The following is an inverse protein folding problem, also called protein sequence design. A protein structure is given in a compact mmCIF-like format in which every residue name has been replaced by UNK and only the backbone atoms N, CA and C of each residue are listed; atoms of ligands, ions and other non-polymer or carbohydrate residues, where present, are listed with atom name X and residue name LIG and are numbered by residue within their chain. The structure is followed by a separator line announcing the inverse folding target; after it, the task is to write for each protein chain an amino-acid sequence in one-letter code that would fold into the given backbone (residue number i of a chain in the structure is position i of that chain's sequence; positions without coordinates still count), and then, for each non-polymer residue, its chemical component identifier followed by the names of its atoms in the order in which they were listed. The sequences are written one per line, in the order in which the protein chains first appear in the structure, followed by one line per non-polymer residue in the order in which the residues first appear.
data_IF_836279137187
#
_entry.id   IF_836279137187
#
_cell.length_a   1.000
_cell.length_b   1.000
_cell.length_c   1.000
_cell.angle_alpha   90.00
_cell.angle_beta   90.00
_cell.angle_gamma   90.00
#
_symmetry.space_group_name_H-M   'P 1'
#
loop_
_entity.id
_entity.type
_entity.pdbx_description
1 polymer ?
#
# COMPACT_ATOMS: atom_id res chain seq x y z
N UNK A 1 -2.03 -0.50 -32.93
CA UNK A 1 -2.76 -1.05 -32.12
C UNK A 1 -3.06 0.20 -31.18
N UNK A 2 -4.19 0.36 -30.86
CA UNK A 2 -4.77 1.21 -29.51
C UNK A 2 -4.16 0.09 -28.08
N UNK A 3 -3.05 0.63 -27.47
CA UNK A 3 -2.82 -0.05 -25.68
C UNK A 3 -4.27 0.41 -24.91
N UNK A 4 -4.79 -0.49 -24.49
CA UNK A 4 -5.50 -0.25 -23.04
C UNK A 4 -4.85 0.38 -21.88
N UNK A 5 -4.98 1.51 -21.61
CA UNK A 5 -5.04 1.56 -20.32
C UNK A 5 -5.65 1.63 -19.17
N UNK A 6 -5.80 0.44 -18.20
CA UNK A 6 -6.71 0.04 -17.48
C UNK A 6 -5.74 1.06 -16.08
N UNK A 7 -6.32 1.61 -15.01
CA UNK A 7 -5.50 1.85 -13.93
C UNK A 7 -6.62 0.95 -12.69
N UNK A 8 -6.35 -0.15 -12.12
CA UNK A 8 -7.00 -1.01 -11.45
C UNK A 8 -7.12 -0.08 -9.74
N UNK A 9 -6.60 0.55 -9.42
CA UNK A 9 -7.00 1.48 -8.70
C UNK A 9 -7.88 2.36 -8.60
N UNK A 10 -8.17 2.59 -9.51
CA UNK A 10 -9.14 4.07 -10.10
C UNK A 10 -10.63 3.66 -9.70
N UNK A 11 -10.55 2.39 -10.48
CA UNK A 11 -11.71 1.08 -10.60
C UNK A 11 -12.57 0.96 -9.21
N UNK A 12 -11.63 0.49 -8.53
CA UNK A 12 -11.83 0.09 -7.15
C UNK A 12 -12.47 0.99 -6.61
N UNK A 13 -11.64 2.57 -6.45
CA UNK A 13 -12.26 3.43 -5.95
C UNK A 13 -13.52 3.87 -6.23
N UNK A 14 -14.07 3.61 -7.78
CA UNK A 14 -15.25 4.45 -8.04
C UNK A 14 -15.56 2.66 -7.83
N UNK A 15 -15.63 1.76 -7.54
CA UNK A 15 -16.72 0.43 -6.67
C UNK A 15 -16.75 1.19 -4.86
N UNK A 16 -16.01 1.15 -4.95
CA UNK A 16 -16.60 1.68 -3.22
C UNK A 16 -17.30 2.92 -3.04
N UNK A 17 -17.06 3.97 -3.87
CA UNK A 17 -17.61 4.98 -3.99
C UNK A 17 -18.96 4.63 -4.69
N UNK A 18 -19.61 4.06 -5.66
CA UNK A 18 -20.94 3.40 -6.01
C UNK A 18 -21.16 2.59 -4.97
N UNK A 19 -20.62 1.93 -4.67
CA UNK A 19 -21.44 1.10 -3.13
C UNK A 19 -21.83 1.84 -2.02
N UNK A 20 -20.88 3.19 -1.63
CA UNK A 20 -21.24 4.39 -0.79
C UNK A 20 -22.82 4.74 -1.18
N UNK A 21 -22.96 5.72 -2.76
CA UNK A 21 -24.49 5.26 -3.36
C UNK A 21 -25.57 4.35 -3.21
N UNK A 22 -25.31 3.47 -3.35
CA UNK A 22 -26.26 2.11 -3.11
C UNK A 22 -26.69 2.15 -1.45
N UNK A 23 -25.63 2.36 -0.37
CA UNK A 23 -26.26 2.04 0.42
C UNK A 23 -26.98 3.42 0.95
N UNK A 24 -26.62 4.67 0.92
CA UNK A 24 -27.42 5.77 0.88
C UNK A 24 -28.67 5.60 0.37
N UNK A 25 -28.93 5.14 -0.77
CA UNK A 25 -30.27 5.28 -1.58
C UNK A 25 -31.56 4.09 -0.94
N UNK A 26 -30.52 3.13 -0.54
CA UNK A 26 -31.36 2.04 0.27
C UNK A 26 -31.76 2.74 1.45
N UNK A 27 -30.35 3.38 2.45
CA UNK A 27 -31.03 3.89 3.89
C UNK A 27 -32.61 5.12 3.45
N UNK A 28 -32.77 5.86 2.51
CA UNK A 28 -33.69 7.04 1.91
C UNK A 28 -34.74 6.01 1.69
N UNK A 29 -34.67 4.73 1.04
CA UNK A 29 -35.42 4.11 0.68
C UNK A 29 -36.40 3.48 1.76
N UNK A 30 -36.12 2.85 2.93
CA UNK A 30 -36.28 2.44 3.66
C UNK A 30 -36.87 3.53 5.14
N UNK A 31 -36.16 5.18 4.74
CA UNK A 31 -36.61 5.81 5.34
C UNK A 31 -38.09 6.37 5.09
N UNK A 32 -38.15 6.37 3.62
CA UNK A 32 -39.17 6.64 3.17
C UNK A 32 -40.96 5.47 3.40
N UNK A 33 -40.79 3.91 3.64
CA UNK A 33 -41.22 3.07 3.45
C UNK A 33 -42.25 3.52 4.43
N UNK A 34 -42.28 3.97 5.56
CA UNK A 34 -43.72 3.75 6.48
C UNK A 34 -44.51 4.97 5.72
N UNK A 35 -44.01 5.85 5.50
CA UNK A 35 -44.77 7.42 5.23
C UNK A 35 -45.15 7.34 3.63
N UNK A 36 -45.22 6.49 3.04
CA UNK A 36 -45.69 6.19 1.27
C UNK A 36 -46.45 4.83 1.28
N UNK A 37 -46.39 3.71 2.17
CA UNK A 37 -46.97 2.89 2.15
C UNK A 37 -48.55 3.06 3.50
N UNK A 38 -48.21 3.75 4.20
CA UNK A 38 -49.55 4.24 4.95
C UNK A 38 -50.40 5.10 4.76
N UNK A 39 -50.96 5.72 3.55
CA UNK A 39 -51.09 6.63 3.23
C UNK A 39 -52.43 6.88 3.67
N UNK A 40 -53.14 7.88 4.41
CA UNK A 40 -54.74 7.73 4.91
C UNK A 40 -55.55 8.57 3.83
N UNK A 41 -56.62 8.13 3.94
CA UNK A 41 -57.90 8.86 2.94
C UNK A 41 -57.96 10.28 3.58
N UNK A 42 -57.90 11.05 2.56
CA UNK A 42 -58.48 12.77 2.90
C UNK A 42 -59.83 13.26 3.63
N UNK A 43 -60.70 12.15 2.87
CA UNK A 43 -62.46 12.24 3.65
C UNK A 43 -62.45 10.90 4.01
N UNK A 44 -63.85 10.98 4.84
CA UNK A 44 -64.68 9.55 4.84
C UNK A 44 -65.21 8.54 3.39
N UNK A 45 -64.87 9.82 2.34
CA UNK A 45 -65.98 8.73 1.18
C UNK A 45 -65.06 7.75 0.45
N UNK A 46 -65.39 7.02 -0.38
CA UNK A 46 -65.30 5.78 -1.15
C UNK A 46 -63.96 6.26 -2.44
N UNK A 47 -63.69 7.68 -2.43
CA UNK A 47 -63.00 8.09 -3.62
C UNK A 47 -61.94 8.30 -2.86
N UNK A 48 -61.88 8.78 -1.63
CA UNK A 48 -60.47 8.84 -0.94
C UNK A 48 -59.98 7.22 -0.39
N UNK A 49 -60.52 6.79 -0.15
CA UNK A 49 -60.31 5.47 0.22
C UNK A 49 -59.82 4.97 -0.54
N UNK A 50 -60.20 5.02 -1.76
CA UNK A 50 -59.53 4.23 -3.34
C UNK A 50 -58.00 5.09 -3.45
N UNK A 51 -58.22 6.31 -3.94
CA UNK A 51 -57.33 6.55 -3.92
C UNK A 51 -55.82 6.22 -3.16
N UNK A 52 -56.45 6.44 -1.67
CA UNK A 52 -55.17 6.28 -0.27
C UNK A 52 -54.69 4.75 -0.78
N UNK A 53 -55.70 3.92 -0.92
CA UNK A 53 -55.33 2.30 -1.00
C UNK A 53 -54.63 2.65 -2.73
N UNK A 54 -54.55 3.03 -3.70
CA UNK A 54 -53.91 2.96 -5.02
C UNK A 54 -52.49 3.24 -4.81
N UNK A 55 -52.44 4.41 -3.89
CA UNK A 55 -50.94 4.90 -3.72
C UNK A 55 -49.68 4.30 -2.42
N UNK A 56 -51.24 3.60 -1.47
CA UNK A 56 -50.60 2.46 -1.00
C UNK A 56 -49.82 1.11 -1.31
N UNK A 57 -50.38 0.91 -2.47
CA UNK A 57 -50.45 -0.30 -2.92
C UNK A 57 -49.23 0.14 -4.30
N UNK A 58 -49.00 0.86 -4.91
CA UNK A 58 -47.85 1.54 -5.86
C UNK A 58 -46.93 1.16 -4.90
N UNK A 59 -46.65 2.37 -3.54
CA UNK A 59 -45.87 1.95 -2.60
C UNK A 59 -44.70 0.64 -2.59
N UNK A 60 -45.93 -0.54 -2.58
CA UNK A 60 -45.08 -1.33 -1.99
C UNK A 60 -44.90 -1.90 -3.12
N UNK A 61 -45.11 -1.77 -4.26
CA UNK A 61 -44.86 -2.67 -5.50
C UNK A 61 -43.41 -2.05 -5.98
N UNK A 62 -42.93 -0.60 -5.18
CA UNK A 62 -41.91 0.11 -5.22
C UNK A 62 -40.98 -0.40 -4.82
N UNK A 63 -41.43 -0.74 -3.56
CA UNK A 63 -40.48 -1.22 -2.29
C UNK A 63 -39.61 -2.60 -3.03
N UNK A 64 -40.56 -3.56 -2.91
CA UNK A 64 -40.21 -4.60 -3.65
C UNK A 64 -39.57 -4.50 -5.18
N UNK A 65 -39.48 -3.77 -6.01
CA UNK A 65 -38.59 -3.64 -6.99
C UNK A 65 -37.40 -2.77 -6.59
N UNK A 66 -37.44 -2.26 -5.20
CA UNK A 66 -36.25 -1.54 -4.54
C UNK A 66 -35.55 -2.97 -4.30
N UNK A 67 -36.08 -4.08 -3.56
CA UNK A 67 -34.56 -4.99 -2.99
C UNK A 67 -34.73 -6.01 -4.79
N UNK A 68 -35.06 -5.57 -5.37
CA UNK A 68 -34.08 -6.53 -6.85
C UNK A 68 -33.34 -5.30 -7.06
N UNK A 69 -33.29 -4.16 -7.30
CA UNK A 69 -32.42 -3.09 -7.48
C UNK A 69 -31.54 -2.89 -6.85
N UNK A 70 -31.63 -3.25 -5.49
CA UNK A 70 -30.09 -3.00 -4.66
C UNK A 70 -29.71 -4.89 -4.60
N UNK A 71 -30.50 -5.74 -5.25
CA UNK A 71 -29.55 -7.04 -5.53
C UNK A 71 -28.86 -7.29 -6.82
N UNK A 72 -29.26 -6.24 -7.75
CA UNK A 72 -28.73 -5.93 -9.27
C UNK A 72 -27.47 -4.87 -8.76
N UNK A 73 -27.79 -3.54 -8.15
CA UNK A 73 -26.42 -3.04 -7.70
C UNK A 73 -25.41 -3.80 -6.80
N UNK A 74 -25.42 -4.56 -5.84
CA UNK A 74 -24.56 -5.20 -5.08
C UNK A 74 -24.01 -6.19 -6.52
N UNK A 75 -24.22 -6.46 -7.36
CA UNK A 75 -23.66 -7.48 -8.08
C UNK A 75 -23.12 -6.67 -8.94
N UNK A 76 -23.52 -5.61 -9.84
CA UNK A 76 -22.70 -4.42 -10.61
C UNK A 76 -21.52 -4.43 -9.87
N UNK A 77 -21.48 -3.52 -8.49
CA UNK A 77 -20.18 -3.62 -7.59
C UNK A 77 -19.44 -4.53 -8.00
N UNK A 78 -20.19 -5.77 -8.34
CA UNK A 78 -18.78 -7.26 -7.45
C UNK A 78 -18.23 -7.44 -8.71
N UNK A 79 -18.95 -7.27 -9.94
CA UNK A 79 -18.23 -7.15 -11.37
C UNK A 79 -17.36 -6.39 -11.34
N UNK A 80 -17.63 -5.05 -11.09
CA UNK A 80 -16.52 -3.81 -11.16
C UNK A 80 -14.97 -4.23 -10.58
N UNK A 81 -15.71 -4.57 -9.15
CA UNK A 81 -14.24 -5.03 -8.12
C UNK A 81 -13.42 -6.21 -9.01
N UNK A 82 -14.20 -7.68 -9.64
CA UNK A 82 -13.57 -8.48 -10.23
C UNK A 82 -12.62 -8.42 -11.71
N UNK A 83 -13.35 -7.30 -12.37
CA UNK A 83 -12.93 -6.67 -13.42
C UNK A 83 -11.60 -5.90 -13.31
N UNK A 84 -11.75 -5.21 -12.19
CA UNK A 84 -10.24 -4.74 -11.46
C UNK A 84 -9.24 -5.64 -11.52
N UNK A 85 -10.03 -6.38 -10.47
CA UNK A 85 -8.97 -7.55 -10.27
C UNK A 85 -8.01 -8.37 -10.89
N UNK A 86 -8.93 -8.65 -12.58
CA UNK A 86 -8.27 -8.96 -13.88
C UNK A 86 -7.06 -8.30 -14.31
N UNK A 87 -7.50 -7.15 -14.76
CA UNK A 87 -6.69 -5.99 -15.12
C UNK A 87 -5.08 -6.07 -14.39
N UNK A 88 -5.28 -5.95 -12.72
CA UNK A 88 -4.31 -6.00 -11.86
C UNK A 88 -3.26 -7.47 -12.15
N UNK A 89 -4.05 -8.43 -12.16
CA UNK A 89 -3.80 -9.75 -12.06
C UNK A 89 -2.49 -10.24 -13.71
N UNK A 90 -2.96 -9.46 -15.13
CA UNK A 90 -2.90 -9.75 -15.77
C UNK A 90 -1.45 -8.72 -16.49
N UNK A 91 -1.28 -7.70 -15.34
CA UNK A 91 -0.11 -7.17 -15.27
C UNK A 91 0.92 -7.69 -14.29
N UNK A 92 0.29 -8.59 -13.15
CA UNK A 92 1.59 -9.50 -12.26
C UNK A 92 1.89 -10.74 -13.20
N UNK A 93 0.60 -11.03 -13.84
CA UNK A 93 1.47 -12.26 -14.83
C UNK A 93 2.19 -11.96 -16.02
N UNK A 94 2.32 -10.99 -16.54
CA UNK A 94 3.04 -10.07 -17.63
C UNK A 94 4.45 -10.11 -17.36
N UNK A 95 4.97 -9.72 -16.11
CA UNK A 95 6.50 -9.20 -14.98
C UNK A 95 7.00 -10.65 -14.47
N UNK A 96 5.76 -11.39 -13.89
CA UNK A 96 6.23 -12.82 -13.19
C UNK A 96 7.32 -13.32 -14.62
N UNK A 97 6.72 -13.52 -15.74
CA UNK A 97 7.54 -14.81 -16.26
C UNK A 97 9.13 -14.68 -16.73
N UNK A 98 9.21 -13.57 -16.77
CA UNK A 98 10.05 -12.43 -17.08
C UNK A 98 11.35 -12.62 -15.84
N UNK A 99 10.69 -12.10 -14.78
CA UNK A 99 11.42 -12.45 -13.67
C UNK A 99 11.77 -14.08 -13.62
N UNK A 100 10.58 -14.72 -13.30
CA UNK A 100 11.77 -16.09 -13.38
C UNK A 100 12.21 -16.69 -14.25
N UNK A 101 12.21 -16.14 -15.52
CA UNK A 101 13.90 -16.78 -16.72
C UNK A 101 14.94 -15.88 -16.28
N UNK A 102 14.60 -14.65 -15.70
CA UNK A 102 15.98 -14.08 -15.65
C UNK A 102 16.49 -14.40 -14.39
N UNK A 103 15.84 -14.63 -13.28
CA UNK A 103 16.54 -15.77 -12.12
C UNK A 103 17.05 -17.14 -12.55
N UNK A 104 16.18 -18.07 -13.15
CA UNK A 104 16.86 -19.17 -14.09
C UNK A 104 18.21 -18.90 -14.80
N UNK A 105 18.08 -18.02 -15.42
CA UNK A 105 19.28 -17.67 -16.66
C UNK A 105 20.37 -17.49 -15.32
N UNK A 106 20.18 -16.71 -14.71
CA UNK A 106 21.48 -16.48 -13.21
C UNK A 106 21.81 -17.31 -12.56
N UNK A 107 20.68 -18.22 -12.33
CA UNK A 107 21.13 -19.72 -11.74
C UNK A 107 22.11 -20.01 -12.28
N UNK A 108 21.48 -20.64 -13.61
CA UNK A 108 22.39 -21.87 -14.76
C UNK A 108 24.08 -20.51 -14.77
N UNK A 109 23.81 -19.38 -15.07
CA UNK A 109 25.25 -18.77 -15.03
C UNK A 109 26.35 -19.27 -13.62
N UNK A 110 25.53 -18.49 -12.33
CA UNK A 110 26.05 -19.06 -11.06
C UNK A 110 26.56 -20.77 -10.56
N UNK A 111 25.41 -21.41 -11.40
CA UNK A 111 25.64 -22.92 -10.38
C UNK A 111 26.83 -23.58 -10.72
N UNK A 112 27.77 -23.12 -11.51
CA UNK A 112 29.00 -23.91 -11.48
C UNK A 112 30.05 -23.05 -10.97
N UNK A 113 29.73 -22.15 -10.34
CA UNK A 113 30.79 -21.06 -9.36
C UNK A 113 30.10 -21.32 -7.75
N UNK A 114 28.80 -21.40 -7.83
CA UNK A 114 28.41 -22.02 -6.32
C UNK A 114 28.88 -23.24 -5.86
N UNK A 115 28.88 -23.77 -6.74
CA UNK A 115 29.27 -25.50 -6.62
C UNK A 115 30.86 -25.45 -6.28
N UNK A 116 31.63 -24.45 -7.12
CA UNK A 116 33.04 -24.66 -6.76
C UNK A 116 33.47 -23.72 -5.37
N UNK A 117 33.05 -22.58 -5.97
CA UNK A 117 33.62 -21.21 -4.68
C UNK A 117 32.55 -21.08 -3.67
N UNK A 118 31.32 -21.60 -3.65
CA UNK A 118 30.36 -21.07 -2.61
C UNK A 118 29.96 -20.07 -2.86
N UNK A 119 29.98 -18.90 -4.00
CA UNK A 119 29.69 -18.12 -4.52
C UNK A 119 29.46 -18.04 -5.47
N UNK A 120 28.02 -17.25 -5.95
CA UNK A 120 27.61 -16.68 -7.27
C UNK A 120 28.51 -15.93 -8.08
N UNK A 121 28.20 -16.05 -9.29
CA UNK A 121 29.65 -15.24 -10.27
C UNK A 121 28.77 -13.78 -10.52
N UNK A 122 27.40 -13.92 -10.77
CA UNK A 122 26.41 -12.48 -10.99
C UNK A 122 25.90 -12.58 -9.89
N UNK A 123 25.43 -11.62 -9.51
CA UNK A 123 23.96 -11.18 -8.51
C UNK A 123 24.34 -10.47 -7.38
N UNK A 124 23.63 -9.58 -6.83
CA UNK A 124 24.21 -9.05 -5.55
C UNK A 124 23.92 -9.74 -4.18
N UNK A 125 24.73 -9.02 -3.03
CA UNK A 125 24.45 -10.43 -2.24
C UNK A 125 23.17 -10.01 -1.27
N UNK A 126 22.57 -11.29 -0.61
CA UNK A 126 21.75 -11.10 0.30
C UNK A 126 21.88 -9.77 1.34
N UNK A 127 20.61 -8.97 1.46
CA UNK A 127 20.92 -8.19 2.33
C UNK A 127 20.16 -8.96 4.33
N UNK A 128 20.93 -8.32 5.08
CA UNK A 128 20.85 -8.86 6.51
C UNK A 128 19.61 -9.00 6.70
N UNK A 129 18.61 -9.49 7.40
CA UNK A 129 17.35 -9.35 8.35
C UNK A 129 17.71 -8.41 9.16
N UNK A 130 16.37 -7.37 8.90
CA UNK A 130 16.17 -6.13 9.80
C UNK A 130 15.90 -7.03 10.90
N UNK A 131 16.60 -5.68 11.77
CA UNK A 131 16.31 -6.14 13.39
C UNK A 131 17.04 -7.32 14.58
N UNK A 132 17.73 -7.79 13.66
CA UNK A 132 18.66 -8.86 13.85
C UNK A 132 20.21 -8.85 13.77
N UNK A 133 20.69 -7.56 13.39
CA UNK A 133 22.32 -7.59 13.35
C UNK A 133 23.02 -8.31 12.29
N UNK A 134 22.19 -8.98 11.43
CA UNK A 134 22.84 -10.17 10.74
C UNK A 134 23.72 -9.74 9.28
N UNK A 135 24.44 -10.09 9.13
CA UNK A 135 25.69 -9.11 8.47
C UNK A 135 25.09 -9.70 6.76
N UNK A 136 25.11 -7.87 6.26
CA UNK A 136 24.85 -8.42 4.23
C UNK A 136 25.57 -9.39 3.68
N UNK A 137 25.26 -10.38 3.15
CA UNK A 137 26.05 -11.29 2.10
C UNK A 137 26.99 -10.77 1.31
N UNK A 138 27.70 -11.82 0.49
CA UNK A 138 28.81 -11.02 -0.10
C UNK A 138 27.86 -11.27 -2.03
N UNK A 139 28.50 -10.21 -2.79
CA UNK A 139 28.22 -10.37 -4.06
C UNK A 139 28.79 -11.22 -4.53
N UNK A 140 28.61 -11.27 -6.31
CA UNK A 140 28.67 -12.10 -7.29
C UNK A 140 30.70 -12.11 -7.62
N UNK A 141 31.15 -12.41 -7.59
CA UNK A 141 32.42 -12.61 -8.46
C UNK A 141 32.82 -11.61 -9.21
N UNK A 142 32.08 -11.65 -10.24
CA UNK A 142 32.42 -10.83 -11.64
C UNK A 142 31.71 -9.24 -11.09
N UNK A 143 29.97 -9.64 -11.31
CA UNK A 143 29.38 -8.52 -11.13
C UNK A 143 28.16 -8.85 -9.81
N UNK A 144 28.59 -7.64 -9.29
CA UNK A 144 27.64 -7.73 -7.89
C UNK A 144 27.61 -6.58 -6.74
N UNK A 145 26.81 -6.05 -6.32
CA UNK A 145 26.90 -5.20 -4.70
C UNK A 145 27.21 -6.44 -3.46
N UNK A 146 27.73 -6.06 -2.80
CA UNK A 146 27.24 -6.52 -1.12
C UNK A 146 26.23 -6.17 -0.64
N UNK A 147 25.16 -7.34 -0.22
CA UNK A 147 23.92 -7.12 0.91
C UNK A 147 24.53 -6.02 1.90
N UNK A 148 23.63 -5.66 1.80
CA UNK A 148 23.71 -4.33 3.36
C UNK A 148 23.17 -5.00 4.44
N UNK A 149 24.06 -4.44 5.41
CA UNK A 149 23.52 -5.21 7.07
C UNK A 149 22.53 -5.09 7.74
N UNK A 150 21.59 -5.95 8.11
CA UNK A 150 20.46 -5.92 8.75
C UNK A 150 20.55 -4.85 10.33
N UNK A 151 19.41 -4.24 10.14
CA UNK A 151 20.08 -3.38 11.36
C UNK A 151 19.56 -3.83 12.44
N UNK A 152 20.21 -3.54 14.01
CA UNK A 152 19.94 -4.19 14.60
C UNK A 152 18.94 -4.35 16.05
N UNK A 153 18.70 -4.94 16.60
CA UNK A 153 17.37 -5.36 17.45
C UNK A 153 17.96 -4.51 18.70
N UNK A 154 16.70 -4.19 19.32
CA UNK A 154 17.05 -3.11 20.46
C UNK A 154 18.08 -3.21 21.58
N UNK A 155 19.04 -1.92 21.54
CA UNK A 155 20.35 -2.34 22.21
C UNK A 155 21.58 -2.89 21.82
N UNK A 156 21.22 -3.94 20.34
CA UNK A 156 21.96 -4.08 19.56
C UNK A 156 22.56 -3.84 18.59
N UNK A 157 23.54 -3.94 18.27
CA UNK A 157 24.68 -2.74 16.94
C UNK A 157 24.01 -3.56 15.69
N UNK A 158 24.00 -2.66 14.56
CA UNK A 158 23.54 -3.20 13.24
C UNK A 158 25.41 -3.99 12.68
N UNK A 159 24.23 -5.18 11.46
CA UNK A 159 25.27 -5.68 11.20
C UNK A 159 26.08 -4.86 10.04
N UNK A 160 26.90 -6.06 9.76
CA UNK A 160 28.24 -5.19 9.14
C UNK A 160 27.65 -5.52 6.88
N UNK A 161 28.27 -4.88 6.33
CA UNK A 161 27.55 -4.65 4.83
C UNK A 161 28.42 -5.66 4.28
N UNK A 162 28.05 -6.49 3.30
CA UNK A 162 28.65 -7.48 2.85
C UNK A 162 29.75 -7.30 1.62
N UNK A 163 30.69 -7.47 1.41
CA UNK A 163 31.62 -7.58 0.26
C UNK A 163 31.26 -7.36 -1.24
N UNK A 164 31.81 -6.68 -2.07
CA UNK A 164 31.39 -6.67 -3.24
C UNK A 164 32.09 -7.83 -4.38
N UNK A 165 31.67 -7.90 -5.66
CA UNK A 165 32.53 -8.55 -7.04
C UNK A 165 33.75 -7.42 -7.00
N UNK A 166 33.81 -7.97 -8.42
CA UNK A 166 34.97 -7.02 -9.44
C UNK A 166 34.56 -5.80 -9.69
N UNK A 167 33.46 -5.88 -10.29
CA UNK A 167 32.40 -4.81 -10.51
C UNK A 167 31.28 -4.87 -9.24
N UNK A 168 31.19 -3.47 -8.66
CA UNK A 168 30.40 -3.83 -7.62
C UNK A 168 30.68 -2.60 -6.66
N UNK A 169 29.65 -2.01 -5.71
CA UNK A 169 29.96 -1.29 -4.22
C UNK A 169 30.00 -2.27 -3.18
N UNK A 170 30.91 -2.07 -2.57
CA UNK A 170 30.53 -2.88 -0.74
C UNK A 170 28.96 -2.40 0.00
N UNK A 171 28.32 -3.63 0.41
CA UNK A 171 27.36 -2.93 1.32
C UNK A 171 27.47 -2.47 2.26
N UNK A 172 26.22 -1.46 2.54
CA UNK A 172 25.95 -0.29 3.69
C UNK A 172 26.02 -1.11 4.71
N UNK A 173 26.66 -0.71 6.38
CA UNK A 173 26.39 -1.21 7.66
C UNK A 173 24.78 -0.60 7.52
N UNK A 174 24.33 -2.04 8.68
CA UNK A 174 23.23 -1.64 8.83
C UNK A 174 23.01 -0.93 10.35
N UNK A 175 21.89 0.05 10.67
CA UNK A 175 22.08 1.00 11.69
C UNK A 175 21.61 0.17 12.65
N UNK A 176 22.16 0.52 14.11
CA UNK A 176 22.03 0.31 15.33
C UNK A 176 20.56 0.17 15.64
N UNK A 177 20.02 -0.99 16.74
CA UNK A 177 19.41 -0.66 16.93
C UNK A 177 18.84 0.29 18.56
N UNK A 178 17.87 0.88 18.70
CA UNK A 178 17.78 1.93 19.78
C UNK A 178 16.83 1.73 20.96
N UNK A 179 18.02 1.76 22.06
CA UNK A 179 17.14 1.00 23.34
C UNK A 179 16.54 2.24 23.83
N UNK A 180 14.86 2.45 24.33
CA UNK A 180 13.85 3.19 24.92
C UNK A 180 14.59 3.18 26.23
N UNK A 181 15.64 2.73 26.89
CA UNK A 181 16.44 2.83 28.09
C UNK A 181 17.46 3.57 27.90
N UNK A 182 17.11 5.00 27.85
CA UNK A 182 17.66 6.23 27.96
C UNK A 182 19.69 5.85 28.21
N UNK A 183 20.10 5.22 27.18
CA UNK A 183 21.82 5.57 27.49
C UNK A 183 22.24 6.02 26.37
N UNK A 184 23.45 6.98 26.91
CA UNK A 184 24.27 7.78 25.91
C UNK A 184 24.90 6.82 25.08
N UNK A 185 24.39 7.59 23.30
CA UNK A 185 24.86 7.59 22.52
C UNK A 185 26.49 6.68 22.45
N UNK A 186 27.02 6.12 21.99
CA UNK A 186 28.70 5.96 21.42
C UNK A 186 28.31 7.20 20.48
N UNK A 187 29.24 8.04 21.08
CA UNK A 187 29.83 9.07 19.88
C UNK A 187 29.93 8.68 18.70
N UNK A 188 29.75 9.42 17.59
CA UNK A 188 30.26 9.78 15.80
C UNK A 188 31.91 8.98 16.17
N UNK A 189 32.25 7.87 15.62
CA UNK A 189 33.53 8.00 15.16
C UNK A 189 33.17 8.60 13.91
N UNK A 190 34.82 9.45 13.82
CA UNK A 190 34.37 10.33 13.01
C UNK A 190 34.58 9.82 11.34
N UNK A 191 33.79 10.78 10.82
CA UNK A 191 33.68 10.70 9.15
C UNK A 191 34.58 11.39 8.86
N UNK A 192 35.89 11.61 7.90
CA UNK A 192 36.64 12.48 7.33
C UNK A 192 35.95 13.63 6.46
N UNK A 193 36.38 14.64 7.18
CA UNK A 193 35.72 16.10 6.43
C UNK A 193 35.99 16.02 4.61
N UNK A 194 35.26 15.99 4.24
CA UNK A 194 35.49 15.33 2.41
C UNK A 194 34.40 15.51 1.87
N UNK A 195 32.94 16.39 1.80
CA UNK A 195 31.97 16.40 1.39
C UNK A 195 31.28 17.23 1.63
N UNK A 196 31.70 19.03 0.93
CA UNK A 196 30.35 19.54 0.82
C UNK A 196 29.13 19.21 0.29
N UNK A 197 27.72 19.31 1.22
CA UNK A 197 26.61 19.60 1.39
C UNK A 197 26.07 20.38 -0.02
N UNK A 198 25.09 20.07 -0.86
CA UNK A 198 24.51 21.02 -1.93
C UNK A 198 24.01 22.02 -1.73
N UNK A 199 23.76 23.50 -1.58
CA UNK A 199 22.79 23.98 -1.10
C UNK A 199 21.44 23.76 -1.45
N UNK A 200 20.92 23.98 -0.54
CA UNK A 200 19.52 23.69 -0.87
C UNK A 200 18.92 22.12 -0.24
N UNK A 201 18.56 22.88 1.03
CA UNK A 201 16.89 21.51 1.51
C UNK A 201 17.12 21.49 2.92
N UNK A 202 16.21 21.95 3.56
CA UNK A 202 15.60 21.82 4.95
C UNK A 202 16.27 22.21 6.09
N UNK A 203 15.95 22.99 6.79
CA UNK A 203 16.64 23.48 8.09
C UNK A 203 15.22 23.66 9.30
N UNK A 204 15.20 22.51 9.90
CA UNK A 204 13.98 22.81 11.21
C UNK A 204 15.05 23.03 12.13
N UNK A 205 15.06 24.70 12.52
CA UNK A 205 15.74 25.18 13.79
C UNK A 205 14.47 25.53 15.30
N UNK A 206 14.74 24.01 15.91
CA UNK A 206 13.71 24.97 17.21
C UNK A 206 14.62 23.61 18.23
N UNK A 207 15.05 24.34 19.60
CA UNK A 207 15.29 24.08 20.71
C UNK A 207 14.46 22.94 21.07
N UNK A 208 15.12 21.95 22.15
CA UNK A 208 14.45 20.83 22.41
C UNK A 208 13.67 21.14 23.37
N UNK A 209 12.48 20.46 23.67
CA UNK A 209 11.24 20.55 24.68
C UNK A 209 10.87 19.26 25.18
N UNK A 210 11.04 18.55 26.38
CA UNK A 210 10.83 17.85 27.11
C UNK A 210 9.54 17.62 27.25
N UNK A 211 8.95 16.01 27.68
CA UNK A 211 6.98 15.58 27.31
C UNK A 211 6.42 15.63 27.85
N UNK A 212 5.23 16.71 26.72
CA UNK A 212 3.64 16.69 27.09
C UNK A 212 3.27 17.01 25.97
N UNK A 213 2.28 15.56 25.71
CA UNK A 213 0.97 16.06 24.49
C UNK A 213 0.98 17.22 24.12
N UNK A 214 1.18 17.74 22.44
CA UNK A 214 0.39 17.65 21.35
C UNK A 214 1.19 17.95 19.81
N UNK A 215 1.03 17.86 18.95
CA UNK A 215 1.98 18.46 17.77
C UNK A 215 1.46 19.95 17.79
N UNK A 216 2.68 20.52 17.36
CA UNK A 216 2.67 21.78 16.62
C UNK A 216 1.97 21.91 15.21
N UNK A 217 1.28 23.07 14.75
CA UNK A 217 0.31 22.95 13.74
C UNK A 217 0.66 23.87 12.54
N UNK A 218 2.15 23.75 12.78
CA UNK A 218 2.89 24.98 11.76
C UNK A 218 3.77 24.60 11.22
N UNK A 219 4.03 24.05 10.63
CA UNK A 219 4.48 24.41 8.90
C UNK A 219 4.06 25.11 7.89
N UNK A 220 4.52 26.18 7.74
CA UNK A 220 4.01 27.20 6.48
C UNK A 220 5.33 27.25 5.48
N UNK A 221 4.78 27.14 4.50
CA UNK A 221 5.73 27.20 3.33
C UNK A 221 6.19 28.38 3.11
N UNK A 222 7.00 28.93 2.86
CA UNK A 222 7.70 30.25 2.34
C UNK A 222 8.44 30.16 0.87
N UNK A 223 7.43 30.20 -0.41
CA UNK A 223 8.40 30.59 -1.55
C UNK A 223 9.11 31.33 -1.72
N UNK A 224 10.54 31.01 -2.16
CA UNK A 224 11.68 32.75 -3.00
C UNK A 224 11.62 31.79 -3.94
#
# INVERSE_FOLDING_TARGET
MSFVIAAPGLVSDAAADIAGIGSSVAAAHRAAAASTTAVLAAAGDEVSAAIASLFSGHALDYQALGVQAEAFHARFVAALGESAGAYAATEAASTSPLQIVANDVLGVINLPTELLVGRPLIGNGVDGTPGTGQAGGAGGILLGSGGSGGSGASGQAGGPGGPAGLLGSGGTGGVGGWDASGGTPPGPRAVPAGSAAPPGWWACTGPPAAPVARPPSRCRWTSK
#
